data_IF_831465418405
#
_entry.id   IF_831465418405
#
_cell.length_a   1.000
_cell.length_b   1.000
_cell.length_c   1.000
_cell.angle_alpha   90.00
_cell.angle_beta   90.00
_cell.angle_gamma   90.00
#
_symmetry.space_group_name_H-M   'P 1'
#
loop_
_entity.id
_entity.type
_entity.pdbx_description
1 polymer ?
#
# COMPACT_ATOMS: atom_id res chain seq x y z
N UNK A 1 -31.16 4.70 -2.08
CA UNK A 1 -31.20 3.63 -1.22
C UNK A 1 -29.73 3.41 -1.95
N UNK A 2 -28.90 3.52 -0.63
CA UNK A 2 -27.18 2.53 -0.91
C UNK A 2 -27.11 1.34 -1.18
N UNK A 3 -26.01 1.43 -2.40
CA UNK A 3 -26.31 0.18 -3.09
C UNK A 3 -25.02 -0.69 -2.02
N UNK A 4 -25.34 -1.95 -2.40
CA UNK A 4 -23.73 -2.59 -1.43
C UNK A 4 -22.71 -2.69 -1.77
N UNK A 5 -22.54 -2.06 -3.07
CA UNK A 5 -21.37 -1.71 -3.32
C UNK A 5 -20.22 -0.58 -2.71
N UNK A 6 -21.41 0.56 -2.63
CA UNK A 6 -21.30 1.82 -2.20
C UNK A 6 -21.30 1.42 -0.34
N UNK A 7 -21.52 0.85 0.33
CA UNK A 7 -21.41 0.54 1.88
C UNK A 7 -20.37 -0.72 1.60
N UNK A 8 -19.82 -1.41 1.02
CA UNK A 8 -18.56 -2.00 0.94
C UNK A 8 -16.99 -1.30 0.34
N UNK A 9 -17.72 -0.02 -0.17
CA UNK A 9 -16.63 0.77 -0.36
C UNK A 9 -16.21 1.94 0.92
N UNK A 10 -17.61 1.97 1.23
CA UNK A 10 -17.58 3.08 2.62
C UNK A 10 -16.83 2.44 4.09
N UNK A 11 -17.10 0.95 4.01
CA UNK A 11 -16.41 0.33 4.92
C UNK A 11 -14.81 -0.41 4.58
N UNK A 12 -14.35 -0.49 3.57
CA UNK A 12 -13.07 -0.47 3.10
C UNK A 12 -12.26 1.16 3.35
N UNK A 13 -13.04 2.26 3.08
CA UNK A 13 -12.87 3.64 3.18
C UNK A 13 -12.08 3.93 4.60
N UNK A 14 -13.59 3.55 5.50
CA UNK A 14 -12.99 3.15 6.99
C UNK A 14 -12.07 2.89 7.42
N UNK A 15 -11.83 1.43 6.97
CA UNK A 15 -10.35 1.04 6.99
C UNK A 15 -8.93 0.82 6.58
N UNK A 16 -9.20 1.86 5.39
CA UNK A 16 -8.26 2.50 4.91
C UNK A 16 -7.84 3.77 5.44
N UNK A 17 -8.74 4.51 6.10
CA UNK A 17 -8.57 5.97 7.23
C UNK A 17 -7.51 5.03 8.41
N UNK A 18 -8.03 4.12 8.84
CA UNK A 18 -7.82 3.68 10.44
C UNK A 18 -5.91 3.24 9.84
N UNK A 19 -5.65 3.18 9.17
CA UNK A 19 -4.54 2.42 7.88
C UNK A 19 -4.01 3.91 7.22
N UNK A 20 -4.22 4.70 7.08
CA UNK A 20 -3.80 5.72 6.17
C UNK A 20 -3.35 7.01 6.83
N UNK A 21 -2.91 6.33 8.13
CA UNK A 21 -1.33 6.98 8.86
C UNK A 21 -0.33 6.72 8.03
N UNK A 22 -0.29 5.75 6.99
CA UNK A 22 1.27 5.31 6.60
C UNK A 22 1.05 5.35 4.90
N UNK A 23 -0.42 5.66 4.22
CA UNK A 23 -0.94 5.55 2.95
C UNK A 23 -0.99 6.95 2.21
N UNK A 24 -1.62 8.10 3.00
CA UNK A 24 -1.59 9.07 2.35
C UNK A 24 -0.55 10.12 2.12
N UNK A 25 0.89 9.49 2.14
CA UNK A 25 1.85 9.92 2.07
C UNK A 25 3.37 9.58 1.63
N UNK A 26 2.84 8.80 0.23
CA UNK A 26 3.59 8.45 -0.82
C UNK A 26 5.30 9.38 -0.32
N UNK A 27 5.01 10.90 -0.23
CA UNK A 27 5.91 11.84 -0.18
C UNK A 27 6.81 11.71 1.19
N UNK A 28 5.49 11.56 2.15
CA UNK A 28 6.49 11.51 3.58
C UNK A 28 7.43 9.95 3.42
N UNK A 29 7.19 9.01 2.97
CA UNK A 29 7.54 7.68 2.71
C UNK A 29 9.14 8.08 2.21
N UNK A 30 8.84 8.82 0.76
CA UNK A 30 9.67 9.29 -0.48
C UNK A 30 11.52 10.37 1.01
N UNK A 31 10.44 10.99 1.96
CA UNK A 31 10.97 12.10 2.65
C UNK A 31 11.49 11.18 3.93
N UNK A 32 10.98 9.94 4.80
CA UNK A 32 11.78 9.56 5.51
C UNK A 32 12.34 8.63 4.82
N UNK A 33 12.22 8.46 3.35
CA UNK A 33 13.62 7.22 2.76
C UNK A 33 14.74 8.58 3.02
N UNK A 34 14.60 9.00 2.17
CA UNK A 34 15.61 10.43 1.59
C UNK A 34 16.52 10.89 3.19
N UNK A 35 15.47 11.06 4.43
CA UNK A 35 15.90 11.71 5.59
C UNK A 35 17.16 10.38 6.20
N UNK A 36 16.43 9.46 6.00
CA UNK A 36 17.07 8.07 6.74
C UNK A 36 18.22 8.03 5.59
N UNK A 37 18.35 8.30 4.53
CA UNK A 37 19.51 8.38 3.77
C UNK A 37 20.54 8.78 4.01
N UNK A 38 20.58 10.04 4.11
CA UNK A 38 21.08 11.33 4.74
C UNK A 38 21.91 11.02 5.92
N UNK A 39 20.97 10.87 7.20
CA UNK A 39 21.32 10.48 8.10
C UNK A 39 22.20 9.45 8.30
N UNK A 40 22.22 8.08 7.24
CA UNK A 40 22.90 6.92 7.18
C UNK A 40 24.67 7.18 6.78
N UNK A 41 24.74 8.31 5.71
CA UNK A 41 25.98 8.81 4.99
C UNK A 41 26.71 9.61 6.73
N UNK A 42 26.27 9.98 7.48
CA UNK A 42 26.37 10.55 8.81
C UNK A 42 26.95 9.58 9.65
N UNK A 43 25.95 8.40 9.96
CA UNK A 43 26.57 7.88 11.10
C UNK A 43 26.64 6.31 11.11
N UNK A 44 27.75 5.99 10.12
CA UNK A 44 28.15 4.77 9.74
C UNK A 44 27.66 3.46 9.81
N UNK A 45 26.17 3.42 9.83
CA UNK A 45 25.24 2.38 9.91
C UNK A 45 24.21 2.17 8.61
N UNK A 46 24.57 1.79 7.71
CA UNK A 46 24.20 1.59 6.75
C UNK A 46 23.00 0.54 6.23
N UNK A 47 22.81 -0.41 7.55
CA UNK A 47 21.95 -1.98 7.61
C UNK A 47 20.25 -1.22 8.00
N UNK A 48 20.62 0.62 8.60
CA UNK A 48 19.28 0.86 9.46
C UNK A 48 18.32 1.30 8.25
N UNK A 49 18.77 1.55 6.67
CA UNK A 49 18.40 1.78 5.55
C UNK A 49 17.03 0.16 5.30
N UNK A 50 17.98 -0.90 5.85
CA UNK A 50 16.58 -2.13 5.53
C UNK A 50 15.73 -2.26 6.74
N UNK A 51 15.26 -1.13 7.46
CA UNK A 51 14.46 -1.30 8.83
C UNK A 51 13.29 -0.76 7.77
N UNK A 52 13.59 0.02 6.68
CA UNK A 52 12.87 0.97 5.79
C UNK A 52 11.45 -0.22 5.27
N UNK A 53 12.21 -1.07 4.38
CA UNK A 53 11.75 -1.75 3.58
C UNK A 53 10.35 -2.80 4.63
N UNK A 54 11.26 -2.69 5.58
CA UNK A 54 10.37 -3.98 6.53
C UNK A 54 9.19 -3.23 7.62
N UNK A 55 9.75 -2.42 7.67
CA UNK A 55 7.85 -1.41 8.11
C UNK A 55 7.07 -1.23 7.37
N UNK A 56 7.67 -0.98 5.96
CA UNK A 56 6.78 -0.82 4.91
C UNK A 56 5.65 -1.69 4.80
N UNK A 57 6.77 -3.07 4.62
CA UNK A 57 5.91 -3.86 3.84
C UNK A 57 4.71 -4.95 5.46
N UNK A 58 5.42 -4.57 6.80
CA UNK A 58 4.48 -5.05 8.05
C UNK A 58 2.80 -3.96 8.08
N UNK A 59 3.09 -2.78 7.30
CA UNK A 59 2.35 -1.96 7.53
C UNK A 59 1.23 -2.20 6.33
N UNK A 60 1.23 -2.57 5.13
CA UNK A 60 0.99 -3.23 3.86
C UNK A 60 0.01 -4.61 4.87
N UNK A 61 0.95 -5.21 4.72
CA UNK A 61 0.47 -6.63 5.27
C UNK A 61 -0.87 -6.10 5.88
N UNK A 62 -0.56 -5.23 6.91
CA UNK A 62 -1.70 -5.54 7.99
C UNK A 62 -3.01 -4.94 7.27
N UNK A 63 -2.88 -3.86 6.65
CA UNK A 63 -4.31 -2.91 5.77
C UNK A 63 -4.25 -4.36 4.93
N UNK A 64 -3.82 -4.97 3.91
CA UNK A 64 -4.58 -6.26 3.09
C UNK A 64 -5.13 -6.96 3.80
N UNK A 65 -4.55 -7.67 5.36
CA UNK A 65 -5.53 -8.50 6.15
C UNK A 65 -6.64 -7.73 6.54
N UNK A 66 -6.89 -6.57 7.13
CA UNK A 66 -8.04 -5.75 7.22
C UNK A 66 -9.06 -5.65 5.73
N UNK A 67 -8.29 -5.65 5.02
CA UNK A 67 -9.13 -5.73 3.33
C UNK A 67 -10.00 -6.99 3.33
N UNK A 68 -9.05 -7.75 3.79
CA UNK A 68 -9.70 -9.65 3.56
C UNK A 68 -11.28 -9.49 4.66
N UNK A 69 -10.63 -9.28 5.44
CA UNK A 69 -11.86 -9.21 6.84
C UNK A 69 -12.69 -8.90 6.09
N UNK A 70 -12.92 -7.59 5.68
CA UNK A 70 -14.03 -6.50 5.35
C UNK A 70 -14.71 -7.70 3.65
N UNK A 71 -13.88 -7.85 2.65
CA UNK A 71 -14.29 -8.47 2.01
C UNK A 71 -15.25 -9.59 2.00
N UNK A 72 -14.55 -10.21 3.31
CA UNK A 72 -15.12 -12.28 3.29
C UNK A 72 -16.79 -11.72 3.64
N UNK A 73 -17.18 -11.01 3.99
CA UNK A 73 -18.84 -10.32 4.18
C UNK A 73 -19.41 -9.94 3.03
N UNK A 74 -18.86 -10.17 1.83
CA UNK A 74 -19.52 -9.40 0.76
C UNK A 74 -19.15 -10.23 -0.80
N UNK A 75 -18.34 -10.36 -0.92
CA UNK A 75 -17.63 -11.36 -2.24
C UNK A 75 -17.14 -13.43 -2.08
N UNK A 76 -17.13 -13.81 -2.59
CA UNK A 76 -16.28 -15.12 -2.16
C UNK A 76 -15.15 -15.14 -1.56
N UNK A 77 -15.57 -16.43 -1.16
CA UNK A 77 -13.94 -16.70 -0.26
C UNK A 77 -12.99 -16.81 -1.54
N UNK A 78 -12.87 -16.91 -2.34
CA UNK A 78 -12.30 -17.54 -3.90
C UNK A 78 -12.01 -16.36 -4.30
N UNK A 79 -12.42 -15.26 -4.34
CA UNK A 79 -12.30 -13.64 -5.09
C UNK A 79 -11.44 -13.31 -4.34
N UNK A 80 -11.92 -13.15 -2.32
CA UNK A 80 -10.81 -12.33 -1.33
C UNK A 80 -9.47 -13.05 -1.41
N UNK A 81 -9.75 -14.02 -1.65
CA UNK A 81 -8.36 -14.71 -1.21
C UNK A 81 -7.20 -14.86 -2.68
N UNK A 82 -7.77 -14.77 -4.02
CA UNK A 82 -7.10 -14.04 -5.00
C UNK A 82 -6.86 -13.07 -4.79
N UNK A 83 -7.52 -11.95 -4.86
CA UNK A 83 -7.09 -10.75 -4.41
C UNK A 83 -6.14 -10.22 -3.60
N UNK A 84 -6.08 -10.58 -2.53
CA UNK A 84 -5.09 -10.73 -1.52
C UNK A 84 -4.07 -11.50 -1.24
N UNK A 85 -3.76 -12.46 -2.33
CA UNK A 85 -2.43 -12.84 -2.51
C UNK A 85 -1.71 -12.32 -3.76
N UNK A 86 -2.85 -12.39 -5.01
CA UNK A 86 -2.14 -11.13 -5.93
C UNK A 86 -1.18 -9.36 -5.13
N UNK A 87 -2.25 -8.94 -4.47
CA UNK A 87 -1.55 -7.43 -3.91
C UNK A 87 -0.61 -8.09 -2.87
N UNK A 88 -1.20 -9.01 -1.74
CA UNK A 88 0.05 -9.11 -1.08
C UNK A 88 2.12 -9.43 -1.56
N UNK A 89 1.45 -10.58 -2.64
CA UNK A 89 2.44 -11.39 -3.68
C UNK A 89 3.18 -10.29 -4.26
N UNK A 90 2.77 -9.15 -4.87
CA UNK A 90 3.32 -8.42 -5.58
C UNK A 90 3.83 -7.38 -4.63
N UNK A 91 3.50 -7.01 -3.39
CA UNK A 91 4.28 -6.15 -2.49
C UNK A 91 5.51 -7.19 -1.91
N UNK A 92 5.32 -8.49 -1.55
CA UNK A 92 6.34 -8.79 -1.07
C UNK A 92 7.42 -9.02 -2.18
N UNK A 93 7.38 -9.34 -3.56
CA UNK A 93 7.80 -9.33 -4.51
C UNK A 93 8.74 -7.70 -4.77
N UNK A 94 7.96 -6.55 -5.01
CA UNK A 94 8.87 -5.48 -4.87
C UNK A 94 9.44 -4.94 -3.54
N UNK A 95 9.27 -5.74 -2.47
CA UNK A 95 9.88 -5.46 -0.90
C UNK A 95 11.29 -6.17 -0.94
N UNK A 96 11.13 -6.86 -1.69
CA UNK A 96 11.99 -8.12 -1.97
C UNK A 96 13.46 -7.85 -2.78
N UNK A 97 12.54 -7.28 -3.92
CA UNK A 97 13.69 -6.60 -5.04
C UNK A 97 13.77 -5.06 -4.56
N UNK A 98 13.73 -4.52 -3.54
CA UNK A 98 13.94 -3.70 -2.88
C UNK A 98 14.63 -3.24 -1.68
N UNK A 99 15.28 -4.51 -1.14
CA UNK A 99 16.21 -5.12 -0.22
C UNK A 99 17.48 -5.70 -1.04
N UNK A 100 16.90 -5.97 -2.45
CA UNK A 100 18.40 -7.01 -2.81
C UNK A 100 18.93 -5.83 -3.50
N UNK A 101 18.20 -4.43 -3.93
CA UNK A 101 19.23 -3.08 -4.67
C UNK A 101 19.95 -1.85 -3.99
N UNK A 102 19.05 -2.61 -2.32
CA UNK A 102 19.92 -1.68 -1.52
C UNK A 102 21.17 -2.28 -1.10
N UNK A 103 21.31 -3.64 -0.86
CA UNK A 103 22.27 -4.39 -0.52
C UNK A 103 23.05 -4.28 -1.72
N UNK A 104 22.54 -4.59 -2.37
CA UNK A 104 23.52 -4.21 -3.69
C UNK A 104 24.23 -2.65 -4.02
N UNK A 105 23.68 -1.78 -3.54
CA UNK A 105 24.14 -0.50 -3.93
C UNK A 105 25.05 0.00 -2.30
N UNK A 106 24.63 -0.35 -1.25
CA UNK A 106 25.18 0.02 0.10
C UNK A 106 26.38 0.40 0.38
N UNK A 107 27.24 0.19 -0.43
CA UNK A 107 28.65 1.11 -0.74
C UNK A 107 28.87 2.20 -1.77
N UNK A 108 27.91 2.11 -1.83
CA UNK A 108 27.42 3.24 -3.09
C UNK A 108 27.08 4.67 -2.54
N UNK A 109 27.40 5.81 -3.19
CA UNK A 109 27.02 6.72 -2.86
C UNK A 109 25.52 7.29 -3.06
N UNK A 110 24.97 7.45 -1.45
CA UNK A 110 23.20 7.24 -1.59
C UNK A 110 22.43 7.20 -2.89
N UNK A 111 23.07 8.27 -3.50
CA UNK A 111 22.22 9.01 -5.06
C UNK A 111 21.92 7.60 -5.79
N UNK A 112 23.14 7.26 -5.95
CA UNK A 112 23.39 6.00 -6.81
C UNK A 112 22.47 4.65 -6.62
N UNK A 113 22.23 4.35 -5.17
CA UNK A 113 21.66 3.45 -5.36
C UNK A 113 19.60 4.03 -5.19
N UNK A 114 19.25 5.48 -5.07
CA UNK A 114 18.25 6.23 -5.31
C UNK A 114 17.53 5.77 -6.67
N UNK A 115 18.73 5.81 -7.84
CA UNK A 115 18.64 5.71 -9.07
C UNK A 115 18.53 4.36 -9.29
N UNK A 116 19.02 3.68 -8.66
CA UNK A 116 18.95 2.05 -9.12
C UNK A 116 17.63 1.85 -8.76
N UNK A 117 17.13 2.12 -7.34
CA UNK A 117 15.93 1.83 -6.68
C UNK A 117 15.01 2.43 -7.70
N UNK A 118 15.10 3.51 -8.41
CA UNK A 118 14.18 3.92 -9.53
C UNK A 118 13.94 3.49 -10.65
N UNK A 119 15.18 3.27 -11.11
CA UNK A 119 15.02 2.58 -12.31
C UNK A 119 14.70 0.79 -12.40
N UNK A 120 14.97 0.35 -11.06
CA UNK A 120 14.39 -0.98 -10.71
C UNK A 120 12.90 -1.13 -10.49
N UNK A 121 12.18 -0.52 -9.40
CA UNK A 121 11.02 -0.86 -8.90
C UNK A 121 10.11 0.27 -9.34
N UNK A 122 10.33 1.05 -10.27
CA UNK A 122 9.38 2.09 -11.06
C UNK A 122 8.66 0.81 -12.12
N UNK A 123 9.54 0.30 -13.11
CA UNK A 123 8.74 -0.44 -14.08
C UNK A 123 8.12 -1.54 -14.10
N UNK A 124 8.99 -2.75 -12.52
CA UNK A 124 8.19 -3.75 -11.93
C UNK A 124 6.81 -3.21 -11.16
N UNK A 125 6.77 -1.82 -10.32
CA UNK A 125 5.66 -1.20 -10.06
C UNK A 125 4.15 -1.26 -11.52
N UNK A 126 4.39 -0.86 -12.14
CA UNK A 126 3.82 -0.83 -13.19
C UNK A 126 3.40 -2.06 -13.62
N UNK A 127 4.53 -2.84 -14.06
CA UNK A 127 3.92 -4.22 -14.42
C UNK A 127 3.02 -4.84 -13.62
N UNK A 128 3.55 -4.92 -12.12
CA UNK A 128 2.33 -5.38 -10.86
C UNK A 128 0.86 -5.17 -11.20
N UNK A 129 1.00 -3.88 -11.10
CA UNK A 129 -0.42 -2.77 -11.43
C UNK A 129 -0.93 -2.93 -12.31
N UNK A 130 -0.06 -3.31 -14.00
CA UNK A 130 -0.87 -3.63 -14.81
C UNK A 130 -1.35 -5.21 -14.52
N UNK A 131 -0.76 -6.10 -14.28
CA UNK A 131 -1.29 -7.51 -14.11
C UNK A 131 -2.57 -7.72 -13.22
N UNK A 132 -2.57 -6.70 -11.89
CA UNK A 132 -3.38 -6.73 -10.95
C UNK A 132 -5.01 -5.93 -11.31
N UNK A 133 -4.53 -5.10 -12.18
CA UNK A 133 -5.77 -4.22 -13.18
C UNK A 133 -6.33 -5.07 -14.11
N UNK A 134 -5.63 -5.76 -14.93
CA UNK A 134 -6.13 -6.60 -16.20
C UNK A 134 -6.42 -7.66 -15.47
N UNK A 135 -6.18 -8.34 -14.26
CA UNK A 135 -7.23 -9.32 -13.19
C UNK A 135 -8.66 -8.65 -12.48
N UNK A 136 -8.41 -7.59 -12.26
CA UNK A 136 -9.62 -7.14 -11.53
C UNK A 136 -10.46 -6.69 -12.47
N UNK A 137 -10.38 -6.19 -13.97
CA UNK A 137 -11.26 -5.93 -14.89
C UNK A 137 -12.02 -7.35 -15.37
N UNK A 138 -11.51 -8.42 -14.96
CA UNK A 138 -12.41 -10.27 -14.81
C UNK A 138 -13.01 -10.09 -13.80
N UNK A 139 -13.11 -9.36 -12.66
CA UNK A 139 -13.67 -9.19 -11.48
C UNK A 139 -14.75 -7.84 -11.66
N UNK A 140 -15.55 -8.60 -11.82
CA UNK A 140 -16.86 -6.89 -11.55
C UNK A 140 -16.73 -6.60 -9.90
N UNK A 141 -16.84 -7.45 -9.15
CA UNK A 141 -16.35 -7.08 -8.06
C UNK A 141 -14.94 -7.10 -7.08
N UNK A 142 -14.38 -6.53 -7.97
CA UNK A 142 -12.89 -5.78 -7.59
C UNK A 142 -13.02 -4.39 -7.12
N UNK A 143 -12.39 -4.00 -5.87
CA UNK A 143 -12.49 -3.11 -5.26
C UNK A 143 -10.63 -2.71 -5.57
N UNK A 144 -10.40 -1.96 -6.29
CA UNK A 144 -8.95 -1.69 -6.01
C UNK A 144 -8.63 -0.29 -5.47
N UNK A 145 -7.56 -0.34 -4.43
CA UNK A 145 -7.08 0.59 -3.46
C UNK A 145 -7.06 1.81 -4.22
N UNK A 146 -6.90 2.17 -4.99
CA UNK A 146 -7.49 3.86 -5.83
C UNK A 146 -8.86 3.70 -6.28
N UNK A 147 -9.51 2.74 -5.91
CA UNK A 147 -10.94 3.56 -6.19
C UNK A 147 -11.23 3.83 -4.56
N UNK A 148 -10.64 2.96 -4.02
CA UNK A 148 -10.99 3.36 -2.36
C UNK A 148 -10.43 4.87 -2.23
N UNK A 149 -9.15 5.33 -2.35
CA UNK A 149 -8.47 6.47 -2.00
C UNK A 149 -9.59 7.73 -2.99
N UNK A 150 -10.01 7.14 -4.09
CA UNK A 150 -10.37 8.03 -4.83
C UNK A 150 -11.87 8.62 -3.94
N UNK A 151 -12.73 7.02 -3.61
CA UNK A 151 -13.21 7.21 -2.79
C UNK A 151 -13.41 8.50 -1.44
N UNK A 152 -12.21 8.38 -0.55
CA UNK A 152 -11.22 9.04 0.58
C UNK A 152 -11.61 10.11 0.24
N UNK A 153 -10.99 10.35 -1.08
CA UNK A 153 -10.68 12.49 -1.34
C UNK A 153 -12.05 12.62 -1.91
N UNK A 154 -13.10 12.21 -2.22
CA UNK A 154 -14.55 12.57 -3.07
C UNK A 154 -15.33 13.17 -1.72
N UNK A 155 -15.17 12.11 -0.58
CA UNK A 155 -16.58 12.26 0.28
C UNK A 155 -16.01 13.44 1.35
N UNK A 156 -14.36 13.73 1.57
CA UNK A 156 -13.86 14.82 2.18
C UNK A 156 -14.34 15.20 3.52
N UNK A 157 -13.27 15.37 4.05
CA UNK A 157 -13.05 15.03 5.25
C UNK A 157 -14.38 15.58 6.83
N UNK A 158 -15.33 16.84 6.47
CA UNK A 158 -16.69 17.09 6.98
C UNK A 158 -17.60 16.40 6.88
N UNK A 159 -17.76 15.10 5.76
CA UNK A 159 -18.65 14.25 6.30
C UNK A 159 -19.02 13.06 6.99
N UNK A 160 -17.25 12.73 7.76
CA UNK A 160 -16.88 11.63 8.27
C UNK A 160 -17.21 11.95 9.77
N UNK A 161 -17.17 12.81 10.73
CA UNK A 161 -17.77 13.25 11.71
C UNK A 161 -19.24 13.00 11.92
N UNK A 162 -20.18 12.62 10.82
CA UNK A 162 -21.61 12.22 10.99
C UNK A 162 -21.38 10.16 11.13
N UNK A 163 -20.78 9.80 10.24
CA UNK A 163 -20.38 8.39 10.18
C UNK A 163 -19.58 7.59 11.42
N UNK A 164 -18.88 8.18 11.94
CA UNK A 164 -17.96 8.00 12.92
C UNK A 164 -18.69 7.78 14.54
N UNK A 165 -20.05 8.39 14.37
CA UNK A 165 -20.92 8.24 15.56
C UNK A 165 -21.93 7.31 15.68
N UNK A 166 -21.78 6.52 14.37
CA UNK A 166 -23.07 4.99 14.43
C UNK A 166 -21.97 3.86 14.98
N UNK A 167 -21.23 4.28 15.96
CA UNK A 167 -20.83 2.84 16.71
C UNK A 167 -21.85 1.84 17.32
N UNK A 168 -22.47 1.88 16.47
CA UNK A 168 -24.08 0.85 16.86
C UNK A 168 -24.89 0.36 15.78
N UNK A 169 -23.63 -0.22 15.10
CA UNK A 169 -24.69 -2.04 14.58
C UNK A 169 -23.33 -3.00 14.17
#
# INVERSE_FOLDING_TARGET
MQTAREERLQKLALAYRDVEWLGTRWYWNMFLFITVGILIEWTDLPMLILAIPAVFLASDFRYQLKKQKILDGYISKAQVRRQFLLRVGSHVLLYAVLTIVIIQTIEEPFWKMLVAIFAILTPLYFISEWIIRRDGARDPDYISDGEVARFVKQKGTSKWNTYSSDKHV
#
